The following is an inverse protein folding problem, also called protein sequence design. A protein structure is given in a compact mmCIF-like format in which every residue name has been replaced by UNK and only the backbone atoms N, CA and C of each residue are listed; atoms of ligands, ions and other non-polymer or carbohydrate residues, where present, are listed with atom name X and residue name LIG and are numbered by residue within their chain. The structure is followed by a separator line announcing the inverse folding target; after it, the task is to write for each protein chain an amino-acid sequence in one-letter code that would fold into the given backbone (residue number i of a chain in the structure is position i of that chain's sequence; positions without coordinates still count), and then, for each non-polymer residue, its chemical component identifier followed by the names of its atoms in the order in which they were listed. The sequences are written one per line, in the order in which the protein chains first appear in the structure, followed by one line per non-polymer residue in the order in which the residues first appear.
data_IF_703918849219
#
_entry.id   IF_703918849219
#
_cell.length_a   1.000
_cell.length_b   1.000
_cell.length_c   1.000
_cell.angle_alpha   90.00
_cell.angle_beta   90.00
_cell.angle_gamma   90.00
#
_symmetry.space_group_name_H-M   'P 1'
#
loop_
_entity.id
_entity.type
_entity.pdbx_description
1 polymer ?
#
# COMPACT_ATOMS: atom_id res chain seq x y z
N UNK A 1 -11.36 6.14 -4.47
CA UNK A 1 -11.49 6.10 -3.43
C UNK A 1 -12.57 5.56 -2.39
N UNK A 2 -13.89 5.68 -2.93
CA UNK A 2 -15.25 5.24 -2.04
C UNK A 2 -15.07 4.16 -1.83
N UNK A 3 -14.69 3.19 -3.81
CA UNK A 3 -14.50 1.88 -3.18
C UNK A 3 -13.35 1.07 -2.69
N UNK A 4 -12.47 1.74 -2.95
CA UNK A 4 -11.22 1.78 -2.06
C UNK A 4 -11.90 1.26 -0.22
N UNK A 5 -12.46 2.29 0.20
CA UNK A 5 -12.89 2.12 1.15
C UNK A 5 -13.85 0.88 1.91
N UNK A 6 -14.74 0.77 0.59
CA UNK A 6 -15.55 -0.20 0.99
C UNK A 6 -14.65 -1.68 1.00
N UNK A 7 -14.00 -1.79 0.40
CA UNK A 7 -12.76 -3.29 0.32
C UNK A 7 -12.42 -3.37 1.49
N UNK A 8 -11.76 -1.88 1.88
CA UNK A 8 -10.64 -1.63 3.34
C UNK A 8 -10.81 -0.40 3.94
N UNK A 9 -10.96 0.39 5.17
CA UNK A 9 -10.84 1.51 5.60
C UNK A 9 -9.53 2.14 5.61
N UNK A 10 -9.18 1.32 5.22
CA UNK A 10 -7.33 1.82 5.12
C UNK A 10 -7.28 2.48 4.15
N UNK A 11 -8.55 2.34 3.13
CA UNK A 11 -8.36 3.44 2.16
C UNK A 11 -8.50 4.84 1.78
N UNK A 12 -8.45 4.99 3.83
CA UNK A 12 -9.25 6.57 4.18
C UNK A 12 -7.65 7.25 4.57
N UNK A 13 -6.60 6.34 4.43
CA UNK A 13 -5.09 6.62 4.31
C UNK A 13 -4.72 7.64 2.73
N UNK A 14 -5.51 6.55 1.62
CA UNK A 14 -4.98 7.57 0.73
C UNK A 14 -5.95 8.60 0.17
N UNK A 15 -7.47 8.85 1.01
CA UNK A 15 -7.74 10.31 0.87
C UNK A 15 -7.18 11.23 1.54
N UNK A 16 -6.85 10.88 2.62
CA UNK A 16 -5.79 12.04 3.55
C UNK A 16 -4.62 12.34 2.79
N UNK A 17 -3.80 11.73 2.03
CA UNK A 17 -2.72 12.11 1.09
C UNK A 17 -3.41 12.98 0.10
N UNK A 18 -4.51 12.46 -0.47
CA UNK A 18 -5.13 13.35 -2.08
C UNK A 18 -5.64 14.90 -1.18
N UNK A 19 -6.43 14.43 -0.24
CA UNK A 19 -6.78 15.82 1.13
C UNK A 19 -5.04 16.90 1.06
N UNK A 20 -4.35 16.54 1.50
CA UNK A 20 -3.36 17.01 1.86
C UNK A 20 -2.44 17.85 0.77
N UNK A 21 -2.85 17.02 -0.78
CA UNK A 21 -2.48 17.70 -1.63
C UNK A 21 -2.56 18.78 -2.19
N UNK A 22 -4.15 18.17 -2.49
CA UNK A 22 -5.62 19.30 -3.22
C UNK A 22 -5.27 20.39 -1.72
N UNK A 23 -4.90 20.89 -0.38
CA UNK A 23 -5.60 21.62 0.37
C UNK A 23 -3.57 22.61 -0.25
N UNK A 24 -2.49 21.94 -0.73
CA UNK A 24 -1.31 22.25 -1.08
C UNK A 24 -1.43 23.08 -1.91
N UNK A 25 -1.87 22.51 -2.94
CA UNK A 25 -2.68 23.10 -4.41
C UNK A 25 -3.25 24.47 -3.76
N UNK A 26 -4.57 24.50 -3.00
CA UNK A 26 -5.25 25.60 -2.91
C UNK A 26 -4.40 26.91 -1.98
N UNK A 27 -3.53 25.79 -1.25
CA UNK A 27 -2.51 27.19 -0.43
C UNK A 27 -1.74 27.89 -1.38
N UNK A 28 -1.18 27.39 -2.42
CA UNK A 28 0.51 27.53 -3.17
C UNK A 28 -1.14 28.62 -3.98
N UNK A 29 -2.22 28.27 -4.53
CA UNK A 29 -2.65 29.86 -5.01
C UNK A 29 -3.13 30.44 -4.39
N UNK A 30 -3.62 30.49 -3.23
CA UNK A 30 -3.41 31.66 -2.25
C UNK A 30 -1.98 32.32 -2.09
N UNK A 31 -0.93 32.16 -2.35
CA UNK A 31 0.25 32.83 -2.24
C UNK A 31 0.42 33.67 -3.36
N UNK A 32 -0.15 33.05 -4.71
CA UNK A 32 0.20 33.81 -5.85
C UNK A 32 -0.84 35.16 -5.81
N UNK A 33 -1.60 35.18 -4.99
CA UNK A 33 -2.72 36.53 -4.49
C UNK A 33 -3.76 36.92 -6.13
N UNK A 34 -3.82 35.87 -6.70
CA UNK A 34 -5.15 35.80 -7.79
C UNK A 34 -6.25 36.19 -7.20
N UNK A 35 -6.70 37.35 -7.76
CA UNK A 35 -8.06 37.77 -7.82
C UNK A 35 -9.30 36.77 -8.49
N UNK A 36 -10.19 36.71 -7.13
CA UNK A 36 -11.31 35.77 -7.06
C UNK A 36 -10.86 34.51 -6.03
N UNK A 37 -9.80 34.18 -5.51
CA UNK A 37 -9.59 33.38 -5.23
C UNK A 37 -10.37 32.67 -3.93
N UNK A 38 -11.31 33.62 -3.19
CA UNK A 38 -12.49 32.87 -2.70
C UNK A 38 -13.81 32.64 -3.41
N UNK A 39 -13.54 33.07 -4.34
CA UNK A 39 -14.74 32.37 -5.35
C UNK A 39 -14.24 30.55 -5.93
N UNK A 40 -12.94 31.09 -5.98
CA UNK A 40 -12.16 29.41 -6.66
C UNK A 40 -12.54 28.57 -5.31
N UNK A 41 -11.78 29.45 -4.03
CA UNK A 41 -11.66 28.21 -2.74
C UNK A 41 -13.06 27.73 -2.15
N UNK A 42 -14.48 28.41 -2.55
CA UNK A 42 -15.88 28.01 -2.34
C UNK A 42 -16.38 26.96 -3.28
N UNK A 43 -15.99 27.07 -4.66
CA UNK A 43 -16.37 26.10 -5.65
C UNK A 43 -15.46 25.06 -5.17
N UNK A 44 -14.26 25.00 -5.04
CA UNK A 44 -13.34 23.81 -4.52
C UNK A 44 -13.31 23.35 -3.46
N UNK A 45 -14.20 23.86 -2.34
CA UNK A 45 -14.77 23.01 -0.73
C UNK A 45 -15.47 22.55 -1.01
N UNK A 46 -16.57 22.88 -1.81
CA UNK A 46 -17.90 22.27 -2.44
C UNK A 46 -17.53 20.93 -3.00
N UNK A 47 -16.76 21.34 -3.95
CA UNK A 47 -16.05 20.24 -4.74
C UNK A 47 -15.50 19.03 -4.09
N UNK A 48 -15.07 19.62 -3.16
CA UNK A 48 -13.94 18.42 -1.84
C UNK A 48 -14.85 17.94 -1.40
N UNK A 49 -16.04 18.83 -0.40
CA UNK A 49 -17.45 17.66 0.32
C UNK A 49 -17.50 16.53 -0.79
N UNK A 50 -18.26 16.87 -1.78
CA UNK A 50 -19.23 16.02 -2.84
C UNK A 50 -17.54 15.33 -3.23
N UNK A 51 -16.62 15.63 -3.77
CA UNK A 51 -15.93 13.98 -3.91
C UNK A 51 -15.01 13.64 -3.00
N UNK A 52 -14.65 13.83 -2.03
CA UNK A 52 -14.20 13.11 -0.92
C UNK A 52 -14.81 12.41 0.27
N UNK A 53 -16.09 13.05 0.33
CA UNK A 53 -16.95 12.86 1.55
C UNK A 53 -18.50 12.24 1.19
N UNK A 54 -18.96 12.93 0.28
CA UNK A 54 -20.16 12.38 -0.16
C UNK A 54 -20.44 11.24 -0.81
N UNK A 55 -19.54 11.59 -1.72
CA UNK A 55 -19.96 10.46 -3.08
C UNK A 55 -19.00 9.64 -2.45
N UNK A 56 -18.08 9.15 -2.27
CA UNK A 56 -16.95 7.74 -1.24
C UNK A 56 -17.94 7.35 -0.31
N UNK A 57 -19.15 8.15 0.69
CA UNK A 57 -19.92 7.84 1.39
C UNK A 57 -21.19 6.99 0.59
N UNK A 58 -21.54 7.24 -0.17
CA UNK A 58 -22.70 7.15 -0.66
C UNK A 58 -22.36 5.85 -1.59
N UNK A 59 -20.63 5.64 -1.87
CA UNK A 59 -20.50 4.45 -2.49
C UNK A 59 -20.12 3.20 -1.63
N UNK A 60 -20.13 3.74 -0.19
CA UNK A 60 -19.57 2.68 0.82
C UNK A 60 -20.35 1.99 1.12
N UNK A 61 -21.54 3.19 1.54
CA UNK A 61 -23.11 2.06 1.90
C UNK A 61 -23.79 1.54 0.83
N UNK A 62 -23.56 2.33 -0.24
CA UNK A 62 -24.00 1.30 -1.18
C UNK A 62 -23.35 -0.27 -1.65
N UNK A 63 -22.25 -0.08 -1.26
CA UNK A 63 -21.42 -1.51 -0.84
C UNK A 63 -22.18 -2.68 -0.51
N UNK A 64 -23.18 -1.77 0.54
CA UNK A 64 -23.62 -2.82 1.52
C UNK A 64 -24.98 -3.55 0.61
N UNK A 65 -25.57 -3.17 -0.35
CA UNK A 65 -26.42 -3.58 -1.02
C UNK A 65 -26.98 -4.71 -1.22
N UNK A 66 -25.86 -5.77 -1.85
CA UNK A 66 -26.03 -7.27 -1.74
C UNK A 66 -26.20 -7.96 -0.08
N UNK A 67 -25.98 -7.21 1.35
CA UNK A 67 -26.40 -7.57 2.24
C UNK A 67 -28.25 -7.35 2.46
N UNK A 68 -28.50 -5.94 2.04
CA UNK A 68 -29.98 -5.76 2.32
C UNK A 68 -30.70 -6.73 1.66
N UNK A 69 -30.41 -6.92 0.29
CA UNK A 69 -30.78 -7.58 -0.67
C UNK A 69 -31.30 -9.47 -0.08
N UNK A 70 -30.15 -9.69 0.92
CA UNK A 70 -30.44 -10.72 1.39
C UNK A 70 -30.83 -11.12 3.09
N UNK A 71 -31.22 -9.69 3.74
CA UNK A 71 -31.52 -9.78 4.83
C UNK A 71 -32.53 -8.36 4.50
N UNK A 72 -33.43 -8.38 4.62
CA UNK A 72 -34.81 -7.63 4.21
C UNK A 72 -34.81 -6.73 5.52
N UNK A 73 -34.98 -7.02 6.92
CA UNK A 73 -34.67 -6.35 7.77
C UNK A 73 -33.54 -5.57 8.63
N UNK A 74 -32.65 -5.79 7.62
CA UNK A 74 -31.42 -4.78 8.05
C UNK A 74 -32.19 -3.74 7.73
N UNK A 75 -31.55 -2.80 8.59
CA UNK A 75 -31.70 -1.56 9.18
C UNK A 75 -30.77 -0.67 8.25
N UNK A 76 -30.82 1.00 8.94
CA UNK A 76 -29.76 1.29 8.89
C UNK A 76 -29.05 2.02 9.80
N UNK A 77 -29.64 1.62 11.08
CA UNK A 77 -29.70 1.24 12.17
C UNK A 77 -28.25 -0.18 12.54
N UNK A 78 -28.54 -1.37 12.14
CA UNK A 78 -27.97 -2.68 11.72
C UNK A 78 -26.72 -1.73 11.34
N UNK A 79 -27.04 -1.54 10.04
CA UNK A 79 -25.76 -1.18 9.27
C UNK A 79 -24.80 -0.31 10.09
N UNK A 80 -25.07 0.77 10.88
CA UNK A 80 -24.46 1.62 11.89
C UNK A 80 -23.48 0.30 13.19
N UNK A 81 -24.48 -0.22 13.70
CA UNK A 81 -24.11 -1.31 14.52
C UNK A 81 -22.59 -1.91 13.60
N UNK A 82 -22.49 -2.24 12.69
CA UNK A 82 -21.91 -2.89 12.43
C UNK A 82 -20.69 -2.28 12.48
N UNK A 83 -20.55 -1.17 11.75
CA UNK A 83 -19.57 -0.19 11.98
C UNK A 83 -18.59 -0.11 13.07
N UNK A 84 -19.52 0.21 14.26
CA UNK A 84 -19.43 0.30 15.47
C UNK A 84 -18.72 -1.04 16.13
N UNK A 85 -18.84 -2.03 15.66
CA UNK A 85 -18.36 -3.83 16.22
C UNK A 85 -17.24 -3.59 15.28
N UNK A 86 -17.42 -3.51 13.80
CA UNK A 86 -15.90 -3.72 13.24
C UNK A 86 -14.82 -2.74 13.85
N UNK A 87 -15.54 -1.54 14.45
CA UNK A 87 -13.92 -0.67 14.77
C UNK A 87 -14.04 -1.05 16.29
N UNK A 88 -15.04 -1.11 17.36
CA UNK A 88 -14.18 -2.18 18.75
C UNK A 88 -13.79 -3.09 18.35
N UNK A 89 -14.16 -3.85 17.46
CA UNK A 89 -12.82 -5.26 17.22
C UNK A 89 -11.67 -5.00 16.94
N UNK A 90 -11.22 -4.22 16.24
CA UNK A 90 -10.28 -3.26 15.69
C UNK A 90 -9.48 -2.68 16.46
N UNK A 91 -10.07 -2.21 17.29
CA UNK A 91 -9.72 -1.41 18.63
C UNK A 91 -9.28 -1.80 20.05
N UNK A 92 -10.16 -2.98 19.88
CA UNK A 92 -9.60 -3.75 21.23
C UNK A 92 -9.12 -5.39 21.28
N UNK A 93 -8.75 -5.50 19.53
CA UNK A 93 -7.73 -6.81 18.96
C UNK A 93 -6.53 -7.08 19.89
N UNK A 94 -5.90 -8.03 21.03
CA UNK A 94 -5.19 -8.26 21.24
C UNK A 94 -4.55 -9.54 21.16
N UNK A 95 -4.96 -10.07 20.07
CA UNK A 95 -4.38 -11.61 19.42
C UNK A 95 -3.34 -11.58 18.88
N UNK A 96 -2.17 -12.48 18.94
CA UNK A 96 -0.89 -12.58 18.35
C UNK A 96 -1.07 -13.90 17.36
N UNK A 97 -0.27 -13.42 15.67
CA UNK A 97 0.04 -14.10 15.25
C UNK A 97 1.40 -14.46 14.91
N UNK A 98 1.80 -16.01 14.56
CA UNK A 98 3.39 -16.13 13.77
C UNK A 98 3.89 -15.54 13.10
N UNK A 99 3.20 -14.93 12.07
CA UNK A 99 3.72 -14.12 11.06
C UNK A 99 2.88 -12.46 11.69
N UNK A 100 2.96 -12.27 12.44
CA UNK A 100 2.64 -10.48 12.90
C UNK A 100 4.14 -9.66 13.06
N UNK A 101 4.43 -8.70 12.19
CA UNK A 101 5.48 -7.87 11.97
C UNK A 101 4.73 -6.28 12.48
N UNK A 102 6.26 -5.59 12.73
CA UNK A 102 5.70 -4.25 12.83
C UNK A 102 6.16 -3.68 11.83
N UNK A 103 5.84 -2.20 11.34
CA UNK A 103 6.03 -1.07 10.53
C UNK A 103 7.64 -1.58 10.02
N UNK A 104 8.49 -1.45 11.17
CA UNK A 104 9.80 -1.09 10.88
C UNK A 104 10.46 -2.29 10.04
N UNK A 105 9.75 -3.37 10.36
CA UNK A 105 10.51 -4.39 9.52
C UNK A 105 10.00 -4.66 8.31
N UNK A 106 8.95 -3.86 7.69
CA UNK A 106 8.31 -4.07 6.82
C UNK A 106 9.22 -3.20 5.29
N UNK A 107 9.60 -2.15 5.63
CA UNK A 107 10.89 -1.37 4.55
C UNK A 107 11.40 -2.67 3.94
N UNK A 108 12.14 -3.05 4.67
CA UNK A 108 13.06 -4.24 4.22
C UNK A 108 12.27 -5.89 3.48
N UNK A 109 11.12 -5.66 3.50
CA UNK A 109 10.36 -6.68 3.80
C UNK A 109 10.56 -8.21 4.48
N UNK A 110 11.30 -7.80 5.56
CA UNK A 110 12.17 -8.91 6.46
C UNK A 110 11.19 -10.36 6.94
N UNK A 111 9.85 -10.48 7.04
CA UNK A 111 9.17 -10.71 6.99
C UNK A 111 7.58 -11.63 6.31
N UNK A 112 7.85 -12.48 5.73
CA UNK A 112 6.60 -12.83 4.40
C UNK A 112 5.42 -13.24 5.49
N UNK A 113 4.25 -13.13 5.08
CA UNK A 113 2.98 -13.70 5.66
C UNK A 113 2.83 -14.55 4.63
N UNK A 114 2.44 -15.73 5.25
CA UNK A 114 1.57 -17.44 4.64
C UNK A 114 -0.11 -17.08 4.88
N UNK A 115 -0.89 -17.63 4.28
CA UNK A 115 -1.74 -17.56 4.15
C UNK A 115 -2.50 -18.94 3.63
N UNK A 116 -1.43 -20.25 3.35
CA UNK A 116 -1.79 -21.49 2.84
C UNK A 116 -0.45 -21.93 2.95
N UNK A 117 -1.08 -23.49 3.77
CA UNK A 117 0.24 -24.46 3.48
C UNK A 117 -0.54 -25.68 2.98
N UNK A 118 0.17 -26.34 2.25
CA UNK A 118 -0.67 -27.81 2.46
C UNK A 118 0.19 -28.87 2.76
N UNK A 119 -0.72 -29.62 3.49
CA UNK A 119 0.23 -30.40 4.57
C UNK A 119 -0.40 -32.02 4.24
N UNK A 120 -0.88 -31.99 3.03
CA UNK A 120 -1.30 -33.40 2.33
C UNK A 120 -0.21 -34.06 1.45
N UNK A 121 0.95 -33.48 1.00
CA UNK A 121 1.62 -33.56 -0.18
C UNK A 121 2.75 -34.66 0.24
N UNK A 122 3.09 -35.08 -1.14
CA UNK A 122 3.49 -36.45 -1.27
C UNK A 122 4.97 -35.81 -0.45
N UNK A 123 5.74 -36.99 0.18
CA UNK A 123 7.27 -37.01 1.13
C UNK A 123 7.93 -36.23 -0.40
N UNK A 124 8.84 -35.13 0.70
CA UNK A 124 9.86 -34.20 -0.93
C UNK A 124 9.01 -33.40 -0.89
N UNK A 125 7.75 -32.66 -1.06
CA UNK A 125 7.17 -31.34 -2.20
C UNK A 125 6.47 -30.26 -0.59
N UNK A 126 6.37 -29.16 -1.43
CA UNK A 126 6.42 -28.26 -0.18
C UNK A 126 4.82 -27.79 -0.88
N UNK A 127 3.93 -26.91 -0.65
CA UNK A 127 3.13 -25.84 -1.55
C UNK A 127 2.40 -24.63 -0.56
N UNK A 128 2.78 -23.91 -0.98
CA UNK A 128 2.33 -22.79 -0.02
C UNK A 128 1.31 -21.23 -0.49
N UNK A 129 0.92 -20.21 0.04
CA UNK A 129 0.26 -19.49 -0.59
C UNK A 129 1.46 -18.13 0.25
N UNK A 130 2.48 -17.03 0.15
CA UNK A 130 2.79 -16.30 0.74
C UNK A 130 2.92 -15.06 0.19
N UNK A 131 2.48 -13.87 0.61
CA UNK A 131 2.96 -12.53 0.35
C UNK A 131 4.13 -11.81 0.99
N UNK A 132 5.52 -11.49 -0.08
CA UNK A 132 6.40 -11.07 0.71
C UNK A 132 6.86 -9.87 -0.50
N UNK A 133 7.96 -9.65 -0.03
CA UNK A 133 8.50 -8.45 -0.99
C UNK A 133 9.15 -8.98 -1.93
N UNK A 134 9.33 -8.35 -3.04
CA UNK A 134 10.37 -8.42 -4.33
C UNK A 134 11.87 -8.34 -4.18
N UNK A 135 12.51 -8.78 -3.74
CA UNK A 135 13.93 -8.11 -3.15
C UNK A 135 14.36 -7.17 -3.54
N UNK A 136 14.76 -7.09 -4.69
CA UNK A 136 15.18 -6.26 -5.52
C UNK A 136 14.54 -5.03 -6.07
N UNK A 137 13.26 -5.00 -6.14
CA UNK A 137 12.41 -3.80 -6.92
C UNK A 137 12.10 -2.83 -5.17
N UNK A 138 11.94 -4.09 -4.26
CA UNK A 138 11.69 -3.32 -2.76
C UNK A 138 12.86 -2.43 -2.25
N UNK A 139 14.03 -3.43 -2.21
CA UNK A 139 15.32 -2.36 -1.80
C UNK A 139 15.69 -0.92 -2.63
N UNK A 140 15.60 -1.28 -3.73
CA UNK A 140 15.97 -0.23 -4.46
C UNK A 140 14.89 0.84 -4.55
N UNK A 141 13.84 0.61 -4.66
CA UNK A 141 12.27 1.43 -4.66
C UNK A 141 12.58 2.32 -3.38
N UNK A 142 12.77 1.69 -2.24
CA UNK A 142 13.41 2.42 -1.11
C UNK A 142 14.42 3.46 -0.74
N UNK A 143 15.77 2.91 -1.94
CA UNK A 143 16.65 3.88 -1.94
C UNK A 143 16.45 5.16 -2.58
N UNK A 144 15.78 4.57 -3.74
CA UNK A 144 15.25 6.04 -4.62
C UNK A 144 14.03 6.75 -3.71
N UNK A 145 13.33 6.39 -2.86
CA UNK A 145 12.38 7.10 -2.07
C UNK A 145 13.53 8.36 -0.74
N UNK A 146 14.35 7.40 -0.38
CA UNK A 146 15.07 8.46 0.42
C UNK A 146 16.28 9.00 -0.58
N UNK A 147 16.68 8.69 -1.57
CA UNK A 147 16.88 9.74 -2.63
C UNK A 147 15.73 10.84 -2.89
N UNK A 148 14.92 10.74 -3.52
CA UNK A 148 13.79 11.56 -3.70
C UNK A 148 13.68 12.64 -1.93
N UNK A 149 13.37 12.00 -1.25
CA UNK A 149 13.49 12.79 0.31
C UNK A 149 14.51 13.69 0.27
N UNK A 150 15.66 12.94 0.05
CA UNK A 150 17.37 13.79 0.25
C UNK A 150 17.09 15.29 -0.97
N UNK A 151 16.37 14.53 -2.20
CA UNK A 151 16.09 16.22 -3.27
C UNK A 151 15.68 16.81 -2.73
N UNK A 152 13.93 16.96 -1.99
CA UNK A 152 13.22 17.38 -1.53
C UNK A 152 14.14 18.46 -0.36
N UNK A 153 14.02 17.95 0.93
CA UNK A 153 15.28 18.72 1.63
C UNK A 153 16.04 19.11 1.42
N UNK A 154 16.60 18.61 0.31
CA UNK A 154 18.09 20.04 -0.45
C UNK A 154 17.56 20.78 -1.31
N UNK A 155 16.69 21.65 -0.92
CA UNK A 155 15.98 22.34 -2.29
C UNK A 155 16.35 21.84 -3.92
N UNK A 156 16.13 20.83 -3.83
CA UNK A 156 16.39 20.50 -5.55
C UNK A 156 15.22 19.35 -5.71
N UNK A 157 14.07 19.19 -4.63
CA UNK A 157 13.13 18.72 -4.85
C UNK A 157 12.10 19.43 -6.30
N UNK A 158 10.97 18.27 -6.39
CA UNK A 158 10.13 18.78 -7.38
C UNK A 158 8.57 18.80 -6.59
N UNK A 159 7.55 19.22 -7.18
CA UNK A 159 6.13 18.69 -7.05
C UNK A 159 5.66 17.78 -6.99
N UNK A 160 6.22 16.24 -7.82
CA UNK A 160 5.87 15.43 -7.81
C UNK A 160 6.93 14.31 -7.15
N UNK A 161 7.76 14.48 -6.97
CA UNK A 161 8.43 13.95 -5.85
C UNK A 161 8.07 14.10 -4.27
N UNK A 162 7.69 15.96 -4.13
CA UNK A 162 6.95 16.00 -2.56
C UNK A 162 5.14 15.08 -2.88
N UNK A 163 4.46 14.97 -3.75
CA UNK A 163 3.59 14.00 -3.93
C UNK A 163 3.74 12.74 -3.72
N UNK A 164 4.26 12.00 -4.25
CA UNK A 164 5.04 10.89 -3.69
C UNK A 164 5.08 10.59 -2.35
N UNK A 165 6.17 11.60 -1.61
CA UNK A 165 6.76 11.25 -0.73
C UNK A 165 5.38 11.46 0.38
N UNK A 166 4.68 12.17 0.19
CA UNK A 166 3.58 12.71 1.21
C UNK A 166 2.37 11.34 0.77
N UNK A 167 2.16 11.22 -0.49
CA UNK A 167 1.42 9.82 -0.67
C UNK A 167 1.85 8.56 0.05
N UNK A 168 2.93 8.45 0.41
CA UNK A 168 4.00 7.35 1.16
C UNK A 168 3.33 7.55 2.42
N UNK A 169 4.38 8.58 2.89
CA UNK A 169 3.61 8.69 4.07
C UNK A 169 2.26 8.69 4.65
N UNK A 170 1.24 9.20 4.16
CA UNK A 170 -0.15 9.01 4.25
C UNK A 170 -0.48 7.16 4.46
N UNK A 171 0.11 6.51 3.63
CA UNK A 171 -0.03 4.86 3.48
C UNK A 171 0.74 4.34 4.82
N UNK A 172 1.76 5.02 5.13
CA UNK A 172 2.76 4.59 6.58
C UNK A 172 2.22 4.69 7.50
N UNK A 173 2.39 5.89 8.27
CA UNK A 173 2.32 6.88 9.03
C UNK A 173 1.35 6.11 10.83
N UNK A 174 0.06 5.87 9.71
CA UNK A 174 -0.97 5.46 10.87
C UNK A 174 -0.55 4.09 10.98
N UNK A 175 0.28 3.39 10.26
CA UNK A 175 0.83 1.97 10.53
C UNK A 175 1.86 2.14 11.97
N UNK A 176 2.47 3.07 11.74
CA UNK A 176 3.42 3.48 13.01
C UNK A 176 2.82 3.13 14.59
N UNK A 177 1.64 3.79 14.79
CA UNK A 177 0.61 4.32 15.53
C UNK A 177 -0.23 2.81 15.91
N UNK A 178 -0.21 1.58 15.16
CA UNK A 178 -0.71 0.78 15.61
C UNK A 178 -0.06 -0.51 16.28
N UNK A 179 -0.87 -0.56 17.40
CA UNK A 179 -0.04 -1.27 18.63
C UNK A 179 -0.54 -2.64 17.86
N UNK A 180 -1.47 -3.35 17.74
CA UNK A 180 -2.27 -4.36 17.77
C UNK A 180 -1.12 -5.31 16.46
N UNK A 181 -1.50 -6.64 16.07
CA UNK A 181 -1.03 -7.34 15.43
C UNK A 181 -0.91 -6.92 14.27
N UNK A 182 -0.27 -6.60 13.30
CA UNK A 182 0.11 -6.35 12.03
C UNK A 182 0.45 -6.69 11.25
N UNK A 183 0.90 -6.89 9.52
CA UNK A 183 1.43 -7.84 8.73
C UNK A 183 2.31 -6.93 7.79
N UNK A 184 3.30 -7.69 6.93
CA UNK A 184 3.73 -6.94 5.79
C UNK A 184 2.69 -6.49 4.89
N UNK A 185 1.65 -7.55 4.63
CA UNK A 185 0.41 -6.68 3.38
C UNK A 185 0.24 -5.40 3.58
N UNK A 186 0.07 -4.99 5.06
CA UNK A 186 -0.28 -3.49 4.95
C UNK A 186 0.91 -2.29 4.58
N UNK A 187 1.79 -2.58 3.93
CA UNK A 187 2.74 -1.79 4.01
C UNK A 187 2.66 -1.72 2.04
N UNK A 188 1.92 -2.79 1.46
CA UNK A 188 1.69 -2.78 0.51
C UNK A 188 1.34 -1.82 -0.99
N UNK A 189 0.41 -0.89 -0.11
CA UNK A 189 -0.06 0.48 -0.33
C UNK A 189 0.82 1.49 -0.48
N UNK A 190 1.82 1.29 0.51
CA UNK A 190 3.07 2.47 0.60
C UNK A 190 3.84 2.23 -0.57
N UNK A 191 4.43 0.36 -0.53
CA UNK A 191 5.35 0.25 -1.42
C UNK A 191 5.20 0.38 -2.73
N UNK A 192 4.45 0.71 -3.55
CA UNK A 192 3.75 1.58 -5.16
C UNK A 192 4.34 2.53 -4.98
N UNK A 193 4.11 3.78 -4.08
CA UNK A 193 4.87 4.48 -3.90
C UNK A 193 6.38 4.58 -3.64
N UNK A 194 6.56 3.77 -3.14
CA UNK A 194 8.97 3.53 -3.31
C UNK A 194 9.23 3.15 -5.26
N UNK A 195 8.18 2.25 -5.62
CA UNK A 195 8.01 2.34 -7.41
C UNK A 195 8.00 3.61 -7.67
N UNK A 196 6.95 4.19 -7.59
CA UNK A 196 7.09 5.57 -8.39
C UNK A 196 8.25 6.44 -8.38
N UNK A 197 8.99 6.80 -6.86
CA UNK A 197 9.48 7.08 -6.57
C UNK A 197 11.08 6.83 -7.51
N UNK A 198 11.50 5.49 -7.69
CA UNK A 198 12.57 4.99 -8.38
C UNK A 198 12.13 5.25 -9.98
N UNK A 199 10.60 5.28 -10.26
CA UNK A 199 10.03 5.85 -12.10
C UNK A 199 10.94 7.26 -12.06
N UNK A 200 10.44 8.08 -10.85
CA UNK A 200 11.03 9.39 -10.87
C UNK A 200 12.42 9.62 -11.06
N UNK A 201 12.81 8.84 -10.06
CA UNK A 201 14.61 9.00 -10.24
C UNK A 201 14.84 8.92 -11.38
N UNK A 202 14.45 7.46 -12.00
CA UNK A 202 15.10 7.26 -13.50
C UNK A 202 14.78 7.84 -15.05
N UNK A 203 13.41 8.39 -14.39
CA UNK A 203 12.72 9.09 -15.64
C UNK A 203 13.66 10.94 -15.65
N UNK A 204 14.14 11.13 -14.82
CA UNK A 204 15.06 12.14 -14.56
C UNK A 204 16.54 11.80 -15.31
N UNK A 205 16.82 11.39 -15.44
CA UNK A 205 18.48 10.28 -16.10
C UNK A 205 18.23 9.52 -17.42
N UNK A 206 16.66 9.88 -17.81
CA UNK A 206 16.54 8.94 -19.06
C UNK A 206 17.14 9.17 -20.42
N UNK A 207 17.74 10.06 -20.16
CA UNK A 207 19.42 11.03 -21.51
C UNK A 207 20.31 10.24 -21.31
N UNK A 208 20.90 9.39 -19.94
CA UNK A 208 21.62 8.96 -19.93
C UNK A 208 21.21 6.67 -19.81
N UNK A 209 22.48 6.82 -20.98
CA UNK A 209 22.41 5.25 -21.22
C UNK A 209 22.35 4.29 -20.26
N UNK A 210 23.07 4.65 -19.63
CA UNK A 210 23.54 4.04 -18.36
C UNK A 210 22.09 3.44 -17.37
N UNK A 211 21.46 4.51 -17.56
CA UNK A 211 19.86 4.41 -16.81
C UNK A 211 19.02 3.79 -17.27
N UNK A 212 19.01 4.17 -18.69
CA UNK A 212 18.06 3.08 -19.40
C UNK A 212 18.65 1.83 -19.65
N UNK A 213 20.06 1.36 -19.08
CA UNK A 213 20.54 -0.30 -19.06
C UNK A 213 20.00 -1.04 -17.51
N UNK A 214 19.97 0.50 -16.44
CA UNK A 214 19.86 -0.09 -15.45
C UNK A 214 18.61 -0.24 -15.17
N UNK A 215 17.56 0.25 -15.94
CA UNK A 215 16.05 0.56 -15.88
C UNK A 215 15.59 -1.03 -16.41
N UNK A 216 16.21 -1.37 -17.61
CA UNK A 216 15.97 -2.76 -18.35
C UNK A 216 16.65 -3.83 -17.45
N UNK A 217 17.68 -4.00 -16.67
CA UNK A 217 18.27 -4.69 -15.66
C UNK A 217 17.54 -4.70 -15.04
N UNK A 218 17.09 -4.03 -14.16
CA UNK A 218 16.06 -4.00 -12.65
C UNK A 218 14.79 -4.83 -12.96
N UNK A 219 14.36 -4.38 -14.19
CA UNK A 219 12.96 -5.12 -14.79
C UNK A 219 13.37 -6.41 -15.41
N UNK A 220 14.37 -7.02 -15.84
CA UNK A 220 14.69 -8.14 -16.17
C UNK A 220 14.43 -9.21 -14.77
N UNK A 221 15.67 -8.69 -13.80
CA UNK A 221 16.15 -8.90 -12.56
C UNK A 221 14.40 -8.95 -11.80
N UNK A 222 13.53 -8.42 -11.92
CA UNK A 222 12.25 -8.49 -11.10
C UNK A 222 11.42 -9.68 -12.00
N UNK A 223 11.62 -9.60 -13.26
CA UNK A 223 10.70 -10.92 -14.18
C UNK A 223 11.43 -12.49 -13.59
N UNK A 224 12.74 -12.19 -13.54
CA UNK A 224 13.11 -13.75 -13.08
C UNK A 224 13.39 -14.31 -11.77
N UNK A 225 13.20 -13.13 -10.67
CA UNK A 225 13.09 -13.57 -9.24
C UNK A 225 11.32 -13.78 -9.17
N UNK A 226 11.07 -12.80 -9.86
CA UNK A 226 9.54 -13.55 -10.38
C UNK A 226 8.91 -15.02 -10.47
N UNK A 227 9.34 -15.48 -11.32
CA UNK A 227 9.09 -16.68 -12.64
C UNK A 227 10.02 -17.73 -11.18
N UNK A 228 10.92 -17.36 -10.39
CA UNK A 228 11.79 -18.34 -9.72
C UNK A 228 10.72 -18.37 -8.20
N UNK A 229 10.46 -17.36 -8.10
CA UNK A 229 9.44 -17.23 -6.34
C UNK A 229 8.36 -17.54 -6.77
N UNK A 230 7.46 -17.45 -7.85
CA UNK A 230 6.15 -17.58 -8.04
C UNK A 230 5.84 -19.03 -7.98
N UNK A 231 6.05 -20.09 -7.79
CA UNK A 231 5.66 -21.66 -7.44
C UNK A 231 5.61 -21.24 -6.37
N UNK A 232 6.49 -20.80 -5.16
CA UNK A 232 6.97 -21.11 -4.06
C UNK A 232 5.55 -20.15 -3.60
N UNK A 233 5.02 -19.10 -3.82
CA UNK A 233 4.14 -18.41 -3.53
C UNK A 233 3.05 -18.57 -3.98
N UNK A 234 2.28 -19.17 -4.63
CA UNK A 234 1.41 -19.67 -5.93
C UNK A 234 0.39 -20.65 -5.08
N UNK A 235 0.88 -21.60 -4.72
CA UNK A 235 0.11 -22.96 -3.90
C UNK A 235 0.48 -23.74 -4.64
N UNK A 236 1.46 -24.07 -5.96
CA UNK A 236 2.00 -24.84 -6.39
C UNK A 236 3.08 -25.74 -5.77
N UNK A 237 2.37 -27.24 -6.29
CA UNK A 237 3.32 -28.24 -5.75
C UNK A 237 4.80 -28.25 -6.31
N UNK A 238 5.49 -27.52 -5.17
CA UNK A 238 7.04 -27.52 -5.88
C UNK A 238 7.85 -28.51 -5.17
N UNK A 239 9.05 -28.91 -4.84
CA UNK A 239 10.13 -29.92 -4.42
C UNK A 239 10.80 -29.17 -3.34
N UNK A 240 11.11 -29.76 -2.09
CA UNK A 240 11.25 -28.98 -1.22
C UNK A 240 12.80 -28.69 -1.38
N UNK A 241 13.28 -29.09 -1.88
CA UNK A 241 14.60 -28.45 -2.06
C UNK A 241 14.55 -27.64 -2.61
N UNK A 242 13.89 -27.16 -3.54
CA UNK A 242 13.54 -25.68 -4.20
C UNK A 242 13.14 -24.84 -3.42
N UNK A 243 12.07 -25.15 -2.60
CA UNK A 243 11.33 -24.10 -1.17
C UNK A 243 12.85 -23.91 -0.69
N UNK A 244 13.22 -24.80 -0.19
CA UNK A 244 14.42 -24.54 1.08
C UNK A 244 15.71 -23.62 0.20
N UNK A 245 16.08 -23.63 -1.05
CA UNK A 245 17.02 -23.20 -1.71
C UNK A 245 16.32 -21.79 -1.86
N UNK A 246 14.90 -21.05 -1.30
CA UNK A 246 14.23 -19.67 -1.67
C UNK A 246 14.14 -19.22 -0.53
N UNK A 247 14.57 -19.69 0.29
CA UNK A 247 14.81 -19.10 1.76
C UNK A 247 15.87 -18.52 2.02
N UNK A 248 16.36 -17.63 1.41
CA UNK A 248 17.24 -16.61 2.14
C UNK A 248 17.84 -16.06 3.15
N UNK A 249 16.58 -15.92 4.03
CA UNK A 249 16.78 -15.00 5.35
C UNK A 249 15.73 -16.37 6.31
N UNK A 250 16.49 -16.34 7.67
CA UNK A 250 15.61 -17.29 8.62
C UNK A 250 14.14 -17.33 8.37
N UNK A 251 13.59 -15.58 8.58
CA UNK A 251 11.98 -15.81 8.72
C UNK A 251 11.53 -16.30 7.48
N UNK A 252 12.16 -16.40 6.23
CA UNK A 252 11.36 -16.83 5.11
C UNK A 252 11.18 -18.48 5.17
N UNK A 253 10.87 -18.90 5.86
CA UNK A 253 10.28 -20.48 5.90
C UNK A 253 9.07 -21.12 4.68
N UNK A 254 9.42 -21.77 3.67
CA UNK A 254 8.21 -21.88 2.66
C UNK A 254 8.05 -23.60 3.30
N UNK A 255 6.75 -23.88 3.55
CA UNK A 255 5.96 -24.99 4.21
C UNK A 255 5.02 -26.27 3.15
#
# INVERSE_FOLDING_TARGET
FGLGCAAKWTGIYAGAGLAVLYLGVLWARRQQGRPGFWAEFRLAALGGVLFYVVLPLCIYVASYLPYWWRQPDFSLGDWWRCQLSMYSYHATLKATHPFESRWYTWLLGLRPVWYYRNGSLPYGMKASIAGMAGPVIWVVGLAALMGLFWHQVSGRGSRQGAAVLILYGTQLIPWMLVTRCTFLYHYFPSSMFCLAALALMLARMRHRDWARRLCAGLCAAAAVLFAVYYPALSGLPIPAWWADALEVLPSFGFY
#
